data_IF_936179669382
#
_entry.id   IF_936179669382
#
_cell.length_a   1.000
_cell.length_b   1.000
_cell.length_c   1.000
_cell.angle_alpha   90.00
_cell.angle_beta   90.00
_cell.angle_gamma   90.00
#
_symmetry.space_group_name_H-M   'P 1'
#
loop_
_entity.id
_entity.type
_entity.pdbx_description
1 polymer ?
#
# COMPACT_ATOMS: atom_id res chain seq x y z
N UNK A 1 35.18 6.97 17.91
CA UNK A 1 35.46 7.53 17.25
C UNK A 1 34.51 7.08 16.34
N UNK A 2 33.42 7.99 16.26
CA UNK A 2 32.02 8.27 15.99
C UNK A 2 32.20 8.33 14.36
N UNK A 3 31.85 7.15 13.23
CA UNK A 3 32.07 8.03 11.75
C UNK A 3 31.09 9.12 11.55
N UNK A 4 31.56 10.10 10.90
CA UNK A 4 30.80 11.35 10.44
C UNK A 4 29.97 10.58 9.32
N UNK A 5 28.26 10.75 10.07
CA UNK A 5 27.20 10.26 9.12
C UNK A 5 27.57 10.51 7.59
N UNK A 6 28.03 9.70 6.80
CA UNK A 6 28.09 9.75 5.13
C UNK A 6 27.54 11.22 4.81
N UNK A 7 27.66 11.80 4.43
CA UNK A 7 26.76 12.78 3.26
C UNK A 7 25.46 12.23 2.52
N UNK A 8 24.34 12.04 2.91
CA UNK A 8 23.04 11.52 2.19
C UNK A 8 23.47 12.30 0.53
N UNK A 9 23.48 11.55 -0.21
CA UNK A 9 23.58 11.31 -2.20
C UNK A 9 22.21 11.29 -2.55
N UNK A 10 21.19 11.74 -1.98
CA UNK A 10 19.71 11.42 -2.18
C UNK A 10 18.97 12.43 -1.43
N UNK A 11 17.71 13.14 -1.65
CA UNK A 11 16.88 14.28 -1.60
C UNK A 11 16.83 14.17 0.19
N UNK A 12 16.73 15.05 1.15
CA UNK A 12 16.32 15.62 2.11
C UNK A 12 15.14 14.68 2.99
N UNK A 13 15.07 13.81 3.61
CA UNK A 13 14.17 13.56 4.50
C UNK A 13 12.50 14.38 4.22
N UNK A 14 13.03 15.59 4.81
CA UNK A 14 11.52 16.41 4.85
C UNK A 14 11.15 17.09 4.03
N UNK A 15 12.16 17.08 2.72
CA UNK A 15 11.79 18.14 1.61
C UNK A 15 10.64 16.80 0.74
N UNK A 16 11.29 15.69 0.81
CA UNK A 16 10.30 14.23 0.24
C UNK A 16 9.20 14.11 0.73
N UNK A 17 8.76 14.25 2.15
CA UNK A 17 7.75 14.16 3.24
C UNK A 17 6.85 15.60 2.32
N UNK A 18 7.15 16.29 2.78
CA UNK A 18 6.54 18.14 1.85
C UNK A 18 6.23 17.92 0.05
N UNK A 19 7.26 17.08 -0.15
CA UNK A 19 6.47 16.82 -1.60
C UNK A 19 5.53 16.18 -1.69
N UNK A 20 5.00 14.83 -0.67
CA UNK A 20 4.62 13.81 -0.79
C UNK A 20 2.98 14.54 -0.03
N UNK A 21 3.26 15.42 0.78
CA UNK A 21 1.68 16.17 1.21
C UNK A 21 1.80 17.07 0.17
N UNK A 22 2.29 17.35 -0.38
CA UNK A 22 1.57 18.95 -1.73
C UNK A 22 1.08 17.92 -2.69
N UNK A 23 1.59 16.51 -3.10
CA UNK A 23 1.12 15.46 -4.24
C UNK A 23 -0.35 15.23 -3.85
N UNK A 24 -0.20 14.77 -2.41
CA UNK A 24 -1.41 13.97 -2.10
C UNK A 24 -2.26 14.70 -2.45
N UNK A 25 -2.49 16.61 -1.20
CA UNK A 25 -3.53 17.14 -1.89
C UNK A 25 -3.84 17.65 -3.40
N UNK A 26 -2.95 17.63 -4.28
CA UNK A 26 -2.95 18.15 -5.44
C UNK A 26 -4.04 17.19 -6.01
N UNK A 27 -3.41 15.68 -5.74
CA UNK A 27 -4.33 14.30 -6.47
C UNK A 27 -5.34 14.45 -5.80
N UNK A 28 -5.91 14.67 -4.70
CA UNK A 28 -7.09 14.79 -4.14
C UNK A 28 -8.00 15.64 -4.90
N UNK A 29 -7.75 16.84 -4.97
CA UNK A 29 -8.14 18.13 -5.80
C UNK A 29 -8.62 17.45 -7.26
N UNK A 30 -7.33 16.56 -7.86
CA UNK A 30 -7.43 16.61 -9.11
C UNK A 30 -8.58 15.13 -9.52
N UNK A 31 -8.70 14.30 -8.56
CA UNK A 31 -9.51 13.19 -8.56
C UNK A 31 -11.12 13.85 -8.40
N UNK A 32 -11.51 15.02 -7.29
CA UNK A 32 -12.28 15.89 -6.87
C UNK A 32 -13.47 16.25 -8.35
N UNK A 33 -12.17 16.60 -9.24
CA UNK A 33 -12.14 17.58 -10.36
C UNK A 33 -12.57 16.86 -11.78
N UNK A 34 -11.96 15.68 -11.35
CA UNK A 34 -12.57 14.96 -12.62
C UNK A 34 -13.84 13.65 -13.07
N UNK A 35 -13.78 13.92 -10.85
CA UNK A 35 -15.56 13.07 -10.49
C UNK A 35 -16.66 13.02 -11.19
N UNK A 36 -16.85 13.74 -11.73
CA UNK A 36 -18.08 14.24 -12.52
C UNK A 36 -18.03 13.88 -13.74
N UNK A 37 -17.02 13.59 -14.64
CA UNK A 37 -16.68 13.08 -15.73
C UNK A 37 -17.44 11.39 -15.78
N UNK A 38 -17.50 11.05 -14.38
CA UNK A 38 -17.92 9.31 -14.13
C UNK A 38 -19.51 9.41 -14.22
N UNK A 39 -19.97 10.39 -13.68
CA UNK A 39 -21.96 10.29 -13.19
C UNK A 39 -22.18 9.42 -14.70
N UNK A 40 -21.78 9.84 -15.86
CA UNK A 40 -22.14 9.03 -17.36
C UNK A 40 -22.34 7.17 -17.01
N UNK A 41 -22.05 7.25 -16.37
CA UNK A 41 -21.85 5.49 -15.84
C UNK A 41 -22.95 4.81 -15.51
N UNK A 42 -23.69 4.37 -16.34
CA UNK A 42 -24.94 3.39 -15.89
C UNK A 42 -25.14 1.97 -15.00
N UNK A 43 -25.07 2.71 -13.88
CA UNK A 43 -25.34 1.16 -12.82
C UNK A 43 -25.97 0.24 -12.44
N UNK A 44 -25.49 -0.78 -12.38
CA UNK A 44 -26.52 -2.16 -11.95
C UNK A 44 -27.57 -1.91 -11.26
N UNK A 45 -28.97 -2.42 -11.14
CA UNK A 45 -29.74 -2.36 -9.69
C UNK A 45 -29.19 -3.36 -8.34
N UNK A 46 -28.99 -2.69 -7.36
CA UNK A 46 -28.76 -3.49 -5.94
C UNK A 46 -29.78 -4.70 -6.20
N UNK A 47 -28.81 -5.57 -5.79
CA UNK A 47 -28.97 -7.27 -5.52
C UNK A 47 -28.85 -7.95 -4.36
N UNK A 48 -28.59 -6.82 -3.23
CA UNK A 48 -28.73 -7.29 -1.82
C UNK A 48 -27.55 -7.40 -1.07
N UNK A 49 -27.52 -8.05 0.08
CA UNK A 49 -26.41 -7.72 0.78
C UNK A 49 -24.75 -7.77 0.90
N UNK A 50 -24.45 -8.97 -0.68
CA UNK A 50 -23.42 -9.01 -1.18
C UNK A 50 -22.96 -7.63 -2.53
N UNK A 51 -23.63 -7.40 -2.64
CA UNK A 51 -23.79 -6.83 -4.02
C UNK A 51 -23.03 -5.32 -3.83
N UNK A 52 -22.07 -4.79 -4.54
CA UNK A 52 -21.18 -3.89 -4.89
C UNK A 52 -21.75 -2.82 -6.11
N UNK A 53 -22.03 -1.95 -5.61
CA UNK A 53 -22.72 -0.96 -6.08
C UNK A 53 -21.87 -0.08 -7.46
N UNK A 54 -21.05 0.07 -7.16
CA UNK A 54 -19.90 0.41 -8.69
C UNK A 54 -19.14 -0.29 -9.63
N UNK A 55 -19.82 -1.69 -9.66
CA UNK A 55 -19.67 -2.33 -11.02
C UNK A 55 -19.86 -2.11 -12.02
N UNK A 56 -19.23 -2.07 -12.98
CA UNK A 56 -18.81 -2.09 -14.73
C UNK A 56 -20.03 -3.36 -14.97
N UNK A 57 -21.12 -2.78 -15.17
CA UNK A 57 -22.17 -3.98 -15.87
C UNK A 57 -21.55 -4.87 -16.57
N UNK A 58 -20.81 -4.40 -18.26
CA UNK A 58 -19.97 -5.38 -18.88
C UNK A 58 -18.89 -5.14 -19.18
N UNK A 59 -18.14 -5.93 -18.02
CA UNK A 59 -17.16 -6.46 -17.91
C UNK A 59 -16.43 -7.00 -18.81
N UNK A 60 -15.25 -6.66 -19.43
CA UNK A 60 -15.06 -7.17 -21.02
C UNK A 60 -13.77 -7.52 -20.36
N UNK A 61 -13.01 -8.53 -21.03
CA UNK A 61 -11.39 -9.49 -20.89
C UNK A 61 -10.31 -7.89 -20.69
N UNK A 62 -10.64 -7.37 -21.35
CA UNK A 62 -9.59 -5.75 -21.72
C UNK A 62 -9.46 -4.75 -20.29
N UNK A 63 -11.20 -4.66 -19.92
CA UNK A 63 -11.66 -4.05 -18.64
C UNK A 63 -10.64 -4.47 -17.28
N UNK A 64 -10.88 -6.15 -17.43
CA UNK A 64 -10.04 -7.03 -16.18
C UNK A 64 -8.27 -6.88 -16.30
N UNK A 65 -7.72 -7.14 -17.35
CA UNK A 65 -6.29 -7.31 -17.83
C UNK A 65 -5.93 -5.61 -17.39
N UNK A 66 -6.72 -4.81 -17.67
CA UNK A 66 -6.31 -3.20 -17.74
C UNK A 66 -6.46 -3.02 -16.40
N UNK A 67 -7.10 -3.48 -15.44
CA UNK A 67 -6.84 -3.14 -13.87
C UNK A 67 -6.00 -4.46 -13.02
N UNK A 68 -5.74 -5.58 -13.63
CA UNK A 68 -4.56 -6.91 -12.86
C UNK A 68 -3.42 -6.75 -13.40
N UNK A 69 -3.14 -6.35 -14.76
CA UNK A 69 -1.55 -6.18 -14.99
C UNK A 69 -1.00 -4.61 -14.60
N UNK A 70 -1.78 -3.72 -14.27
CA UNK A 70 -1.04 -3.10 -13.60
C UNK A 70 -0.84 -3.20 -12.06
N UNK A 71 -1.64 -3.70 -11.72
CA UNK A 71 -1.38 -4.42 -10.39
C UNK A 71 -0.59 -5.05 -10.10
N UNK A 72 -0.48 -6.16 -10.82
CA UNK A 72 0.99 -7.50 -10.63
C UNK A 72 1.99 -6.64 -10.70
N UNK A 73 2.05 -5.83 -12.24
CA UNK A 73 3.31 -5.41 -11.77
C UNK A 73 3.83 -4.27 -10.73
N UNK A 74 3.14 -3.51 -10.54
CA UNK A 74 3.31 -2.63 -9.77
C UNK A 74 3.76 -3.37 -8.16
N UNK A 75 3.41 -4.54 -7.67
CA UNK A 75 3.77 -5.73 -6.58
C UNK A 75 5.00 -5.90 -6.94
N UNK A 76 4.95 -6.75 -7.88
CA UNK A 76 6.59 -7.15 -8.79
C UNK A 76 7.99 -5.87 -8.51
N UNK A 77 7.27 -4.68 -8.70
CA UNK A 77 7.98 -3.40 -8.93
C UNK A 77 8.55 -3.50 -7.10
N UNK A 78 7.71 -2.80 -6.48
CA UNK A 78 7.88 -2.90 -5.24
C UNK A 78 8.64 -3.99 -4.42
N UNK A 79 8.27 -5.67 -4.80
CA UNK A 79 9.07 -6.16 -3.76
C UNK A 79 10.08 -6.16 -4.44
N UNK A 80 10.64 -6.37 -5.95
CA UNK A 80 11.76 -6.07 -6.42
C UNK A 80 12.91 -5.31 -5.35
N UNK A 81 11.80 -3.98 -5.06
CA UNK A 81 12.49 -2.85 -4.42
C UNK A 81 13.20 -3.13 -2.92
N UNK A 82 12.14 -3.96 -2.23
CA UNK A 82 12.29 -4.29 -1.01
C UNK A 82 13.40 -5.11 -1.22
N UNK A 83 13.25 -6.53 -1.41
CA UNK A 83 14.38 -7.33 -1.82
C UNK A 83 16.02 -6.33 -1.90
N UNK A 84 16.32 -5.74 -2.79
CA UNK A 84 17.04 -4.95 -3.65
C UNK A 84 17.59 -4.26 -1.92
N UNK A 85 16.70 -3.24 -1.15
CA UNK A 85 17.06 -2.30 -0.08
C UNK A 85 17.20 -3.85 1.09
N UNK A 86 16.92 -4.83 1.11
CA UNK A 86 17.08 -6.36 2.63
C UNK A 86 18.53 -6.71 2.25
N UNK A 87 19.09 -6.75 0.79
CA UNK A 87 20.34 -6.99 0.45
C UNK A 87 20.99 -6.08 0.96
N UNK A 88 21.23 -5.00 0.72
CA UNK A 88 22.11 -3.74 0.91
C UNK A 88 22.58 -3.55 2.31
N UNK A 89 21.04 -3.65 3.46
CA UNK A 89 21.23 -3.57 4.75
C UNK A 89 21.40 -2.18 4.86
N UNK A 90 20.99 -1.21 4.15
CA UNK A 90 21.35 0.33 4.17
C UNK A 90 21.52 0.86 6.02
N UNK A 91 22.39 1.45 6.30
CA UNK A 91 22.13 2.15 7.62
C UNK A 91 21.20 3.42 7.81
N UNK A 92 21.11 3.64 8.66
CA UNK A 92 20.15 5.21 8.83
C UNK A 92 20.71 6.42 8.52
N UNK A 93 19.77 6.86 7.84
CA UNK A 93 20.41 8.58 6.63
C UNK A 93 19.51 9.40 7.14
N UNK A 94 19.94 10.37 6.98
CA UNK A 94 19.02 11.39 6.90
C UNK A 94 19.00 12.33 5.39
N UNK A 95 18.96 11.29 4.27
CA UNK A 95 18.02 11.38 2.95
C UNK A 95 17.54 9.91 2.84
N UNK A 96 16.89 10.25 1.53
CA UNK A 96 16.38 9.25 0.95
C UNK A 96 17.28 8.24 0.29
N UNK A 97 17.81 6.96 1.00
CA UNK A 97 18.00 6.05 -0.29
C UNK A 97 17.72 5.77 -1.58
N UNK A 98 18.36 5.75 -3.21
CA UNK A 98 17.71 5.76 -4.16
C UNK A 98 16.50 4.56 -4.24
N UNK A 99 16.32 3.09 -3.91
CA UNK A 99 15.38 2.60 -3.70
C UNK A 99 14.24 3.48 -3.35
N UNK A 100 14.18 3.81 -2.03
CA UNK A 100 13.04 4.66 -1.42
C UNK A 100 12.36 6.18 -2.47
N UNK A 101 13.38 6.64 -3.08
CA UNK A 101 13.22 7.45 -3.77
C UNK A 101 12.07 6.52 -5.00
N UNK A 102 13.10 5.39 -5.82
CA UNK A 102 12.07 5.23 -6.77
C UNK A 102 11.06 4.12 -5.90
N UNK A 103 10.62 3.60 -4.96
CA UNK A 103 9.23 3.48 -4.39
C UNK A 103 8.44 4.58 -4.30
N UNK A 104 8.64 5.65 -4.08
CA UNK A 104 7.86 6.55 -4.43
C UNK A 104 7.75 7.53 -5.42
N UNK A 105 8.30 7.05 -6.31
CA UNK A 105 8.37 7.20 -7.75
C UNK A 105 7.11 6.10 -8.42
N UNK A 106 7.64 4.89 -8.12
CA UNK A 106 6.63 3.75 -8.53
C UNK A 106 5.08 4.15 -8.14
N UNK A 107 5.22 4.34 -6.99
CA UNK A 107 3.40 4.59 -6.26
C UNK A 107 3.05 5.56 -6.84
N UNK A 108 3.60 7.04 -6.69
CA UNK A 108 3.16 8.31 -7.94
C UNK A 108 2.74 8.12 -9.05
N UNK A 109 3.60 6.82 -9.97
CA UNK A 109 2.96 6.71 -11.13
C UNK A 109 2.27 5.89 -11.74
N UNK A 110 2.40 4.90 -10.63
CA UNK A 110 0.86 3.71 -10.64
C UNK A 110 -0.57 4.25 -9.75
N UNK A 111 -0.21 5.14 -9.39
CA UNK A 111 -1.91 6.14 -8.39
C UNK A 111 -2.19 6.66 -9.78
N UNK A 112 -1.29 7.83 -10.78
CA UNK A 112 -1.56 8.20 -11.85
C UNK A 112 -2.33 7.51 -12.71
N UNK A 113 -1.46 6.45 -12.83
CA UNK A 113 -2.05 5.14 -14.21
C UNK A 113 -3.39 4.98 -14.04
N UNK A 114 -3.68 4.34 -12.72
CA UNK A 114 -4.56 4.17 -12.22
C UNK A 114 -5.90 5.21 -12.19
N UNK A 115 -5.56 6.40 -12.20
CA UNK A 115 -6.62 7.46 -12.15
C UNK A 115 -6.80 7.55 -14.04
N UNK A 116 -6.29 7.60 -15.04
CA UNK A 116 -6.52 7.03 -16.04
C UNK A 116 -6.84 6.27 -16.40
N UNK A 117 -6.63 4.86 -16.10
CA UNK A 117 -7.27 3.35 -15.96
C UNK A 117 -8.79 3.61 -15.79
N UNK A 118 -8.89 4.27 -14.10
CA UNK A 118 -10.62 4.70 -14.37
C UNK A 118 -11.28 5.19 -14.81
N UNK A 119 -10.62 6.37 -15.23
CA UNK A 119 -11.42 7.40 -16.51
C UNK A 119 -11.55 6.75 -18.02
N UNK A 120 -10.57 5.46 -18.58
CA UNK A 120 -11.08 4.73 -19.45
C UNK A 120 -11.66 3.90 -19.64
N UNK A 121 -11.49 2.86 -18.67
CA UNK A 121 -12.09 1.09 -18.48
C UNK A 121 -13.33 1.19 -17.67
N UNK A 122 -12.99 1.96 -16.81
CA UNK A 122 -13.85 2.09 -15.27
C UNK A 122 -13.70 0.71 -14.40
N UNK A 123 -14.35 0.61 -13.27
CA UNK A 123 -14.27 -0.05 -12.39
C UNK A 123 -14.44 -2.01 -12.89
N UNK A 124 -13.13 -2.60 -13.53
CA UNK A 124 -13.99 -3.87 -14.00
C UNK A 124 -13.15 -4.72 -13.25
N UNK A 125 -12.58 -4.62 -12.16
CA UNK A 125 -12.14 -5.94 -10.57
C UNK A 125 -13.04 -5.76 -9.95
N UNK A 126 -14.01 -5.13 -9.64
CA UNK A 126 -15.36 -5.07 -8.54
C UNK A 126 -16.33 -6.87 -9.17
N UNK A 127 -15.82 -6.88 -10.08
CA UNK A 127 -16.75 -8.67 -10.94
C UNK A 127 -15.89 -9.18 -10.65
N UNK A 128 -14.39 -9.45 -10.13
CA UNK A 128 -13.88 -10.57 -10.04
C UNK A 128 -13.32 -10.96 -8.19
N UNK A 129 -13.67 -9.63 -7.63
CA UNK A 129 -13.28 -9.43 -6.63
C UNK A 129 -14.79 -9.50 -5.53
N UNK A 130 -15.00 -10.25 -4.25
CA UNK A 130 -16.29 -10.18 -3.36
C UNK A 130 -16.00 -9.27 -2.85
N UNK A 131 -16.93 -8.91 -1.99
CA UNK A 131 -16.93 -7.51 -0.93
C UNK A 131 -16.33 -7.99 0.14
N UNK A 132 -16.89 -9.33 0.18
CA UNK A 132 -16.30 -9.84 1.76
C UNK A 132 -14.75 -10.26 1.95
N UNK A 133 -14.52 -9.78 0.49
CA UNK A 133 -12.47 -10.42 0.94
C UNK A 133 -11.89 -9.22 1.54
N UNK A 134 -12.81 -7.64 1.60
CA UNK A 134 -12.15 -6.90 2.46
C UNK A 134 -12.07 -7.03 3.87
N UNK A 135 -12.99 -7.52 4.59
CA UNK A 135 -13.25 -7.82 5.61
C UNK A 135 -12.57 -9.00 6.36
N UNK A 136 -12.38 -9.90 5.32
CA UNK A 136 -11.29 -10.79 5.80
C UNK A 136 -9.68 -10.62 5.89
N UNK A 137 -9.40 -9.54 5.03
CA UNK A 137 -8.32 -8.75 5.03
C UNK A 137 -8.15 -8.15 6.63
N UNK A 138 -8.73 -7.63 6.82
CA UNK A 138 -8.71 -7.09 8.27
C UNK A 138 -9.21 -7.65 9.50
N UNK A 139 -9.97 -8.69 9.40
CA UNK A 139 -9.59 -9.84 10.26
C UNK A 139 -8.77 -10.52 10.49
N UNK A 140 -8.26 -11.10 9.11
CA UNK A 140 -5.97 -11.64 9.30
C UNK A 140 -5.22 -10.62 9.92
N UNK A 141 -5.58 -9.15 9.28
CA UNK A 141 -4.57 -8.42 10.03
C UNK A 141 -4.65 -8.34 11.33
N UNK A 142 -5.76 -7.63 11.85
CA UNK A 142 -6.00 -8.05 13.42
C UNK A 142 -5.41 -9.09 13.84
N UNK A 143 -5.98 -10.58 13.64
CA UNK A 143 -5.43 -11.57 14.46
C UNK A 143 -3.99 -11.37 14.28
N UNK A 144 -3.00 -11.07 13.24
CA UNK A 144 -1.67 -10.98 12.76
C UNK A 144 -1.15 -10.15 13.80
N UNK A 145 -1.32 -8.97 13.79
CA UNK A 145 -1.41 -7.65 14.84
C UNK A 145 -1.68 -8.50 16.56
N UNK A 146 -2.62 -9.01 16.55
CA UNK A 146 -2.86 -9.91 17.90
C UNK A 146 -1.64 -10.96 18.39
N UNK A 147 -1.67 -11.57 17.46
CA UNK A 147 0.00 -12.90 17.76
C UNK A 147 1.02 -12.28 17.55
N UNK A 148 1.53 -11.01 16.80
CA UNK A 148 2.85 -10.33 17.62
C UNK A 148 2.83 -9.78 18.52
N UNK A 149 1.54 -8.90 18.89
CA UNK A 149 1.15 -8.12 20.28
C UNK A 149 1.05 -8.96 21.56
N UNK A 150 0.52 -10.38 21.35
CA UNK A 150 0.70 -11.29 22.17
C UNK A 150 1.92 -11.85 22.73
N UNK A 151 2.86 -11.61 22.16
CA UNK A 151 4.29 -11.57 22.74
C UNK A 151 4.95 -10.53 23.53
N UNK A 152 4.22 -9.48 23.53
CA UNK A 152 4.50 -8.32 23.96
C UNK A 152 4.04 -7.90 25.08
N UNK A 153 2.41 -8.32 25.46
CA UNK A 153 1.47 -7.40 26.02
C UNK A 153 0.58 -8.92 26.83
N UNK A 154 0.62 -9.97 26.36
CA UNK A 154 -0.04 -11.35 27.12
C UNK A 154 -1.53 -11.23 26.53
N UNK A 155 -2.04 -12.18 25.85
CA UNK A 155 -3.58 -11.87 25.84
C UNK A 155 -4.32 -11.91 26.98
N UNK A 156 -4.86 -11.70 27.43
CA UNK A 156 -5.76 -11.73 28.69
C UNK A 156 -4.83 -11.44 29.66
N UNK A 157 -4.91 -10.61 30.93
CA UNK A 157 -4.31 -10.35 32.46
C UNK A 157 -3.07 -11.81 32.48
N UNK A 158 -2.46 -12.06 31.88
CA UNK A 158 -1.48 -12.61 31.78
C UNK A 158 -0.21 -11.78 31.81
N UNK A 159 0.00 -11.07 33.31
CA UNK A 159 1.15 -10.34 33.65
C UNK A 159 2.29 -11.25 33.14
N UNK A 160 3.31 -10.71 32.18
CA UNK A 160 4.39 -11.40 31.91
C UNK A 160 5.44 -11.66 32.99
N UNK A 161 5.27 -12.62 34.21
CA UNK A 161 6.18 -12.47 34.98
C UNK A 161 6.94 -13.89 35.42
N UNK A 162 7.94 -13.83 34.53
CA UNK A 162 9.46 -13.99 34.89
C UNK A 162 9.75 -15.40 34.13
N UNK A 163 10.79 -15.78 34.36
CA UNK A 163 12.05 -15.71 34.40
C UNK A 163 13.15 -16.93 33.51
N UNK A 164 14.70 -16.83 33.85
CA UNK A 164 15.39 -15.57 34.18
C UNK A 164 16.49 -15.41 33.69
N UNK A 165 17.29 -14.90 33.77
CA UNK A 165 19.19 -14.96 33.35
C UNK A 165 19.23 -16.25 33.20
N UNK A 166 20.29 -16.44 31.97
CA UNK A 166 20.95 -17.57 31.97
C UNK A 166 22.30 -17.16 32.74
N UNK A 167 22.91 -18.34 33.12
CA UNK A 167 24.09 -17.71 33.95
C UNK A 167 25.49 -18.01 32.92
N UNK A 168 26.18 -17.40 33.12
CA UNK A 168 27.69 -17.39 32.73
C UNK A 168 27.96 -18.61 33.10
N UNK A 169 28.16 -19.49 32.00
CA UNK A 169 29.70 -20.45 31.92
C UNK A 169 29.51 -21.24 30.95
N UNK A 170 31.03 -21.14 29.97
CA UNK A 170 30.85 -22.12 28.97
C UNK A 170 30.62 -21.28 27.43
#
# INVERSE_FOLDING_TARGET
>A
MEKPLSDPSGPSANRALLGGIAFSFLFTALIWLLGPRLDGVRLLPDQGAAWYYWKLPEATVWTRLSAWLPYLLHQVIIWWLIYRAQMQRPGYTGGLHWFNVWALGVNAAFILLHLIQTHVFYDGLAQDVSVFSSQGSVILLLVMVILMESRRRGCCSAAARACPTAPSAW
#
